data_IF_980944019607
#
_entry.id   IF_980944019607
#
_cell.length_a   1.000
_cell.length_b   1.000
_cell.length_c   1.000
_cell.angle_alpha   90.00
_cell.angle_beta   90.00
_cell.angle_gamma   90.00
#
_symmetry.space_group_name_H-M   'P 1'
#
loop_
_entity.id
_entity.type
_entity.pdbx_description
1 polymer ?
#
# COMPACT_ATOMS: atom_id res chain seq x y z
N UNK A 1 9.21 -24.55 4.79
CA UNK A 1 9.06 -23.86 5.23
C UNK A 1 10.41 -23.20 5.38
N UNK A 2 11.48 -23.64 5.88
CA UNK A 2 12.67 -22.79 6.01
C UNK A 2 13.82 -22.37 4.78
N UNK A 3 13.62 -23.34 3.35
CA UNK A 3 13.29 -22.98 2.09
C UNK A 3 12.96 -21.94 1.19
N UNK A 4 11.60 -21.66 1.65
CA UNK A 4 10.94 -20.49 1.24
C UNK A 4 10.98 -19.24 1.89
N UNK A 5 11.17 -19.18 3.12
CA UNK A 5 12.08 -17.67 3.85
C UNK A 5 13.01 -17.34 3.25
N UNK A 6 14.64 -18.39 3.31
CA UNK A 6 15.43 -17.78 2.31
C UNK A 6 15.20 -17.56 1.06
N UNK A 7 14.47 -18.06 0.07
CA UNK A 7 14.08 -17.59 -1.15
C UNK A 7 13.13 -16.17 -0.89
N UNK A 8 12.17 -16.06 -0.14
CA UNK A 8 11.97 -14.45 0.29
C UNK A 8 12.25 -13.66 0.85
N UNK A 9 13.09 -14.02 1.34
CA UNK A 9 14.52 -12.74 1.86
C UNK A 9 15.27 -12.29 0.75
N UNK A 10 15.51 -13.37 0.14
CA UNK A 10 16.59 -12.74 -0.87
C UNK A 10 15.95 -11.79 -1.96
N UNK A 11 14.37 -12.05 -1.83
CA UNK A 11 13.84 -11.33 -2.96
C UNK A 11 13.62 -9.59 -2.05
N UNK A 12 12.97 -10.01 -1.12
CA UNK A 12 12.53 -8.44 -0.03
C UNK A 12 13.57 -7.84 0.21
N UNK A 13 15.22 -8.65 0.46
CA UNK A 13 16.78 -7.74 0.78
C UNK A 13 17.23 -7.43 -0.65
N UNK A 14 16.02 -7.67 -1.56
CA UNK A 14 17.17 -7.32 -3.07
C UNK A 14 16.90 -5.75 -3.33
N UNK A 15 18.13 -4.97 -3.40
CA UNK A 15 17.77 -3.77 -3.69
C UNK A 15 16.74 -2.75 -4.82
N UNK A 16 16.52 -3.71 -5.83
CA UNK A 16 15.48 -3.71 -6.94
C UNK A 16 14.21 -3.51 -6.17
N UNK A 17 13.81 -4.33 -5.12
CA UNK A 17 12.31 -4.39 -4.70
C UNK A 17 11.83 -3.10 -3.95
N UNK A 18 13.10 -3.01 -2.70
CA UNK A 18 12.69 -1.48 -2.25
C UNK A 18 12.97 -0.32 -2.79
N UNK A 19 13.95 -0.21 -3.86
CA UNK A 19 13.71 0.93 -4.98
C UNK A 19 12.41 0.95 -5.68
N UNK A 20 11.61 -0.28 -6.49
CA UNK A 20 10.44 -0.36 -6.81
C UNK A 20 9.06 0.14 -5.74
N UNK A 21 9.37 0.10 -4.35
CA UNK A 21 8.39 1.01 -3.85
C UNK A 21 8.62 1.76 -3.26
N UNK A 22 9.72 2.69 -3.05
CA UNK A 22 9.82 4.08 -2.96
C UNK A 22 9.90 4.90 -3.94
N UNK A 23 9.62 4.28 -5.40
CA UNK A 23 9.11 4.84 -6.33
C UNK A 23 7.40 4.44 -6.38
N UNK A 24 7.01 3.59 -5.98
CA UNK A 24 5.51 3.70 -6.11
C UNK A 24 5.03 4.79 -4.83
N UNK A 25 5.76 4.56 -3.71
CA UNK A 25 5.75 5.56 -2.70
C UNK A 25 5.61 7.31 -3.21
N UNK A 26 6.42 7.28 -4.30
CA UNK A 26 6.40 8.75 -4.91
C UNK A 26 5.48 9.33 -5.61
N UNK A 27 5.09 8.25 -6.85
CA UNK A 27 3.89 8.59 -7.59
C UNK A 27 2.58 8.33 -6.98
N UNK A 28 2.71 7.52 -5.59
CA UNK A 28 1.11 7.48 -4.86
C UNK A 28 1.01 8.65 -4.12
N UNK A 29 2.12 9.98 -3.79
CA UNK A 29 2.04 11.34 -3.22
C UNK A 29 1.61 11.98 -4.12
N UNK A 30 2.49 11.73 -5.54
CA UNK A 30 2.14 12.95 -6.14
C UNK A 30 0.90 12.63 -7.40
N UNK A 31 -0.05 11.91 -7.32
CA UNK A 31 -1.45 11.39 -7.69
C UNK A 31 -2.32 11.82 -6.43
N UNK A 32 -1.96 12.09 -5.41
CA UNK A 32 -2.59 12.79 -4.19
C UNK A 32 -2.33 14.23 -4.54
N UNK A 33 -1.56 14.83 -4.83
CA UNK A 33 -0.94 16.25 -5.25
C UNK A 33 -1.68 16.74 -6.45
N UNK A 34 -1.97 15.83 -7.34
CA UNK A 34 -2.83 16.28 -8.68
C UNK A 34 -4.26 16.31 -8.35
N UNK A 35 -4.88 16.00 -7.20
CA UNK A 35 -6.07 15.73 -6.77
C UNK A 35 -6.56 17.18 -6.76
N UNK A 36 -7.29 17.87 -7.24
CA UNK A 36 -7.83 19.21 -7.12
C UNK A 36 -9.18 19.38 -7.35
N UNK A 37 -10.23 20.11 -6.35
CA UNK A 37 -11.14 20.36 -6.68
C UNK A 37 -11.35 21.25 -8.10
N UNK A 38 -12.76 20.21 -8.89
CA UNK A 38 -13.47 20.44 -9.59
C UNK A 38 -12.92 20.12 -10.84
N UNK A 39 -11.79 18.99 -10.47
CA UNK A 39 -11.40 17.44 -11.86
C UNK A 39 -12.62 16.85 -12.67
N UNK A 40 -11.85 16.75 -14.03
CA UNK A 40 -12.41 15.73 -14.69
C UNK A 40 -13.28 14.51 -14.23
N UNK A 41 -14.09 13.86 -14.32
CA UNK A 41 -14.31 12.68 -13.81
C UNK A 41 -13.74 11.40 -14.28
N UNK A 42 -13.10 11.75 -15.76
CA UNK A 42 -12.35 10.74 -16.11
C UNK A 42 -11.16 10.80 -15.32
N UNK A 43 -10.39 11.53 -14.91
CA UNK A 43 -8.95 11.96 -13.88
C UNK A 43 -9.35 11.58 -12.67
N UNK A 44 -10.64 11.91 -12.14
CA UNK A 44 -11.12 10.80 -10.64
C UNK A 44 -11.28 9.27 -11.28
N UNK A 45 -11.36 9.03 -12.02
CA UNK A 45 -11.83 7.52 -12.03
C UNK A 45 -10.00 6.56 -12.23
N UNK A 46 -9.30 7.58 -12.97
CA UNK A 46 -7.68 7.13 -13.34
C UNK A 46 -6.99 7.55 -11.59
N UNK A 47 -7.65 8.15 -11.00
CA UNK A 47 -6.29 8.54 -9.46
C UNK A 47 -7.38 7.64 -8.76
N UNK A 48 -8.57 7.11 -8.45
CA UNK A 48 -9.09 5.91 -7.42
C UNK A 48 -8.30 4.63 -8.54
N UNK A 49 -8.26 4.36 -9.38
CA UNK A 49 -7.91 2.71 -10.27
C UNK A 49 -6.27 3.00 -9.59
N UNK A 50 -5.68 3.84 -9.98
CA UNK A 50 -4.21 4.42 -9.40
C UNK A 50 -4.06 4.21 -7.87
N UNK A 51 -4.56 4.64 -6.89
CA UNK A 51 -4.71 4.80 -5.40
C UNK A 51 -5.12 2.98 -4.98
N UNK A 52 -6.15 1.96 -5.81
CA UNK A 52 -6.12 1.01 -5.27
C UNK A 52 -5.21 0.20 -5.71
N UNK A 53 -4.56 0.28 -7.25
CA UNK A 53 -3.40 -0.28 -7.82
C UNK A 53 -2.06 -0.53 -6.78
N UNK A 54 -1.87 0.88 -6.29
CA UNK A 54 -0.71 1.38 -5.08
C UNK A 54 -1.12 0.38 -4.03
N UNK A 55 -2.05 0.68 -3.50
CA UNK A 55 -2.41 0.12 -2.20
C UNK A 55 -2.50 -1.46 -2.29
N UNK A 56 -2.78 -2.28 -3.34
CA UNK A 56 -2.90 -3.59 -3.39
C UNK A 56 -0.94 -4.01 -3.54
N UNK A 57 -0.34 -3.40 -4.23
CA UNK A 57 1.21 -3.29 -4.48
C UNK A 57 2.04 -3.47 -2.74
N UNK A 58 1.54 -2.42 -2.24
CA UNK A 58 2.04 -2.25 -0.88
C UNK A 58 1.41 -3.33 -0.05
N UNK A 59 0.54 -3.63 -0.08
CA UNK A 59 -0.39 -4.93 0.66
C UNK A 59 0.63 -5.86 0.33
N UNK A 60 0.50 -6.47 -0.75
CA UNK A 60 1.58 -7.47 -0.97
C UNK A 60 3.00 -7.33 -0.53
N UNK A 61 3.17 -6.04 -0.64
CA UNK A 61 4.72 -6.14 -0.44
C UNK A 61 5.09 -6.43 1.07
N UNK A 62 4.06 -5.75 2.26
CA UNK A 62 3.89 -6.47 3.66
C UNK A 62 3.92 -7.33 3.82
N UNK A 63 2.83 -8.12 3.03
CA UNK A 63 3.19 -10.04 3.31
C UNK A 63 3.69 -10.39 2.78
N UNK A 64 4.77 -9.92 2.16
CA UNK A 64 6.04 -10.68 1.81
C UNK A 64 6.82 -10.42 2.65
N UNK A 65 6.85 -9.23 3.00
CA UNK A 65 7.96 -8.82 3.84
C UNK A 65 7.99 -10.27 5.59
N UNK A 66 6.61 -9.63 6.02
CA UNK A 66 6.09 -10.39 6.73
C UNK A 66 6.16 -11.79 6.81
N UNK A 67 6.56 -12.88 5.72
CA UNK A 67 6.57 -14.16 5.18
C UNK A 67 7.74 -14.05 5.55
N UNK A 68 9.00 -12.79 5.21
CA UNK A 68 10.28 -13.45 4.90
C UNK A 68 11.10 -12.98 6.24
N UNK A 69 10.83 -12.27 7.12
CA UNK A 69 11.30 -11.69 8.30
C UNK A 69 10.72 -12.29 9.21
N UNK A 70 9.56 -12.63 9.12
CA UNK A 70 8.50 -12.93 10.41
C UNK A 70 8.52 -11.56 11.42
N UNK A 71 7.16 -12.06 11.98
CA UNK A 71 6.07 -10.27 12.68
C UNK A 71 7.25 -10.01 13.52
N UNK A 72 7.96 -10.27 14.42
CA UNK A 72 8.93 -10.13 15.64
C UNK A 72 10.14 -9.05 14.83
N UNK A 73 10.38 -9.56 13.89
CA UNK A 73 11.79 -8.84 13.16
C UNK A 73 11.19 -7.32 12.29
N UNK A 74 10.01 -8.26 11.58
CA UNK A 74 9.33 -6.98 11.15
C UNK A 74 8.68 -5.96 11.31
N UNK A 75 8.30 -6.13 12.74
CA UNK A 75 7.85 -4.99 13.34
C UNK A 75 8.81 -4.31 14.79
N UNK A 76 9.81 -4.97 14.59
CA UNK A 76 11.56 -3.89 15.40
C UNK A 76 12.04 -2.53 14.61
N UNK A 77 11.67 -3.14 13.08
CA UNK A 77 11.70 -1.65 11.70
C UNK A 77 10.93 -0.57 12.21
N UNK A 78 11.64 0.22 12.52
CA UNK A 78 10.48 1.59 12.78
C UNK A 78 9.81 2.05 11.05
N UNK A 79 10.61 0.99 10.33
CA UNK A 79 10.38 2.08 8.99
C UNK A 79 9.26 0.90 8.68
N UNK A 80 9.49 -0.33 8.48
CA UNK A 80 8.40 -1.06 8.19
C UNK A 80 6.73 -0.95 9.02
N UNK A 81 7.28 -0.69 9.98
CA UNK A 81 5.83 -0.43 11.42
C UNK A 81 5.32 1.76 10.42
N UNK A 82 5.71 1.99 10.07
CA UNK A 82 5.71 3.31 9.22
C UNK A 82 4.68 2.84 8.18
N UNK A 83 5.38 2.14 7.05
CA UNK A 83 4.68 2.11 5.91
C UNK A 83 3.65 0.76 5.95
N UNK A 84 3.62 -0.43 7.18
CA UNK A 84 2.19 -0.58 7.57
C UNK A 84 0.91 -0.17 7.49
N UNK A 85 1.68 1.37 8.29
CA UNK A 85 0.56 2.22 8.81
C UNK A 85 -0.23 2.64 7.70
N UNK A 86 0.97 3.13 6.87
CA UNK A 86 0.27 3.82 5.91
C UNK A 86 -0.91 2.80 4.67
N UNK A 87 -0.40 1.68 4.80
CA UNK A 87 -0.89 0.34 3.98
C UNK A 87 -2.29 0.27 4.28
N UNK A 88 -2.60 0.30 5.76
CA UNK A 88 -3.89 -0.47 6.70
C UNK A 88 -4.65 0.77 6.63
N UNK A 89 -4.45 1.96 6.42
CA UNK A 89 -4.79 3.37 6.13
C UNK A 89 -5.50 3.07 5.20
N UNK A 90 -4.49 3.34 4.02
CA UNK A 90 -5.55 2.79 2.92
C UNK A 90 -6.20 1.75 2.41
N UNK A 91 -6.13 0.51 2.74
CA UNK A 91 -7.11 -0.40 2.73
C UNK A 91 -8.43 0.29 3.67
N UNK A 92 -8.29 0.72 4.55
CA UNK A 92 -9.15 1.54 5.19
C UNK A 92 -9.96 2.41 4.28
N UNK A 93 -9.42 2.95 3.85
CA UNK A 93 -10.35 4.13 3.06
C UNK A 93 -10.86 3.61 1.77
N UNK A 94 -10.08 2.53 1.23
CA UNK A 94 -11.16 2.00 0.07
C UNK A 94 -11.90 1.02 0.01
N UNK A 95 -11.79 0.44 1.34
CA UNK A 95 -13.04 -0.12 1.93
C UNK A 95 -14.42 0.08 2.30
N UNK A 96 -13.72 1.43 3.14
CA UNK A 96 -14.91 2.64 3.77
C UNK A 96 -15.49 3.51 2.08
N UNK A 97 -15.01 3.59 1.20
CA UNK A 97 -15.46 3.50 -0.19
C UNK A 97 -16.21 3.02 -0.90
N UNK A 98 -15.94 1.07 -0.66
CA UNK A 98 -16.42 0.43 -1.70
C UNK A 98 -18.09 0.06 -0.68
N UNK A 99 -17.80 -0.06 0.34
CA UNK A 99 -18.99 -0.83 1.34
C UNK A 99 -20.25 0.69 0.92
N UNK A 100 -20.13 2.31 0.59
CA UNK A 100 -21.34 2.86 0.50
C UNK A 100 -22.12 3.23 1.54
N UNK A 101 -21.31 2.53 2.74
CA UNK A 101 -22.56 2.64 4.17
C UNK A 101 -21.88 3.73 4.80
N UNK A 102 -21.82 4.85 4.63
CA UNK A 102 -21.59 6.33 5.43
C UNK A 102 -23.41 6.97 4.41
N UNK A 103 -23.71 6.39 3.50
CA UNK A 103 -25.28 6.50 3.00
C UNK A 103 -26.12 6.40 4.49
N UNK A 104 -25.76 5.43 5.08
CA UNK A 104 -26.82 5.27 6.64
C UNK A 104 -26.31 6.28 7.82
N UNK A 105 -25.18 6.63 7.37
CA UNK A 105 -24.50 7.56 9.02
C UNK A 105 -25.44 9.14 8.28
N UNK A 106 -25.57 9.34 7.09
CA UNK A 106 -26.44 10.59 6.23
C UNK A 106 -27.82 10.26 6.21
N UNK A 107 -28.54 9.75 6.84
CA UNK A 107 -30.23 9.32 7.57
C UNK A 107 -30.70 9.71 8.61
#
# INVERSE_FOLDING_TARGET
WRETRAKLRGIVDSKYFNRGIMMAILVNTVSMGIEHHEQPEELTNILEICNVVFTSMFALEMILKLAAFGLFDYLRNPYNIFDSIIVIISIWEIVGQADGGLSVLRT
#
